data_IF_197805794854
#
_entry.id   IF_197805794854
#
_cell.length_a   1.000
_cell.length_b   1.000
_cell.length_c   1.000
_cell.angle_alpha   90.00
_cell.angle_beta   90.00
_cell.angle_gamma   90.00
#
_symmetry.space_group_name_H-M   'P 1'
#
loop_
_entity.id
_entity.type
_entity.pdbx_description
1 polymer ?
#
# COMPACT_ATOMS: atom_id res chain seq x y z
N UNK A 1 27.43 6.38 27.64
CA UNK A 1 26.68 6.27 26.57
C UNK A 1 25.69 5.31 26.26
N UNK A 2 24.86 4.98 25.89
CA UNK A 2 23.84 3.84 25.60
C UNK A 2 24.32 3.52 24.12
N UNK A 3 25.20 2.27 23.55
CA UNK A 3 25.40 2.01 22.16
C UNK A 3 24.45 1.58 21.45
N UNK A 4 24.17 2.25 20.36
CA UNK A 4 23.36 2.07 19.43
C UNK A 4 23.37 0.67 18.37
N UNK A 5 23.09 -0.08 17.96
CA UNK A 5 23.15 -0.93 17.11
C UNK A 5 22.29 -0.93 15.73
N UNK A 6 22.90 -0.62 14.26
CA UNK A 6 21.66 -0.54 12.87
C UNK A 6 22.17 -1.66 12.15
N UNK A 7 21.46 -2.19 11.79
CA UNK A 7 21.68 -3.28 10.77
C UNK A 7 21.55 -2.80 9.19
N UNK A 8 22.69 -2.49 8.94
CA UNK A 8 22.26 -2.23 7.56
C UNK A 8 22.25 -3.26 6.55
N UNK A 9 21.51 -3.79 6.06
CA UNK A 9 21.48 -5.21 4.83
C UNK A 9 21.99 -5.37 3.38
N UNK A 10 21.17 -3.69 3.20
CA UNK A 10 21.76 -3.15 2.04
C UNK A 10 22.10 -1.64 2.34
N UNK A 11 22.80 -1.29 0.75
CA UNK A 11 23.44 0.13 0.46
C UNK A 11 22.84 0.74 -0.52
N UNK A 12 21.94 -0.19 -1.64
CA UNK A 12 21.11 0.23 -2.75
C UNK A 12 20.13 -0.13 -2.67
N UNK A 13 19.37 -0.28 -2.39
CA UNK A 13 17.82 -0.95 -2.62
C UNK A 13 17.89 -1.56 -3.86
N UNK A 14 17.32 -3.43 -4.06
CA UNK A 14 17.21 -4.18 -4.88
C UNK A 14 19.02 -4.23 -5.69
N UNK A 15 20.06 -4.09 -4.94
CA UNK A 15 21.54 -3.67 -5.80
C UNK A 15 22.01 -5.38 -4.67
N UNK A 16 22.60 -6.01 -5.58
CA UNK A 16 22.36 -7.55 -4.85
C UNK A 16 21.53 -8.09 -3.87
N UNK A 17 20.48 -7.94 -4.28
CA UNK A 17 19.18 -8.64 -3.11
C UNK A 17 19.64 -9.57 -2.35
N UNK A 18 18.88 -9.12 -1.14
CA UNK A 18 19.34 -9.52 0.20
C UNK A 18 18.72 -11.48 0.08
N UNK A 19 20.54 -11.69 0.64
CA UNK A 19 20.64 -13.07 1.00
C UNK A 19 20.09 -13.37 2.03
N UNK A 20 18.62 -14.17 2.13
CA UNK A 20 17.99 -14.26 3.50
C UNK A 20 18.52 -14.65 4.74
N UNK A 21 19.82 -16.20 4.37
CA UNK A 21 20.32 -16.19 5.88
C UNK A 21 21.13 -15.26 6.32
N UNK A 22 22.09 -15.06 5.51
CA UNK A 22 22.97 -13.78 5.96
C UNK A 22 22.03 -12.62 6.44
N UNK A 23 20.90 -12.04 6.24
CA UNK A 23 20.18 -10.97 6.43
C UNK A 23 19.49 -11.92 8.30
N UNK A 24 19.23 -13.04 7.91
CA UNK A 24 18.83 -13.32 10.08
C UNK A 24 19.82 -14.26 10.92
N UNK A 25 20.98 -13.97 10.01
CA UNK A 25 22.21 -14.17 10.72
C UNK A 25 22.63 -12.73 11.64
N UNK A 26 22.47 -11.64 10.90
CA UNK A 26 22.61 -10.26 11.09
C UNK A 26 21.52 -10.22 12.43
N UNK A 27 20.09 -10.38 12.33
CA UNK A 27 19.17 -10.41 12.99
C UNK A 27 19.36 -11.50 14.31
N UNK A 28 20.93 -11.93 14.95
CA UNK A 28 20.61 -12.89 15.83
C UNK A 28 21.70 -11.97 17.10
N UNK A 29 22.20 -10.52 16.33
CA UNK A 29 21.77 -9.79 17.25
C UNK A 29 21.12 -8.87 17.89
N UNK A 30 21.70 -7.95 18.66
CA UNK A 30 20.20 -7.40 18.82
C UNK A 30 20.86 -5.71 18.68
N UNK A 31 19.50 -5.95 17.82
CA UNK A 31 19.70 -4.63 16.87
C UNK A 31 18.46 -3.60 16.85
N UNK A 32 18.85 -2.61 17.22
CA UNK A 32 18.17 -1.08 17.68
C UNK A 32 17.20 -0.68 16.48
N UNK A 33 17.70 -0.53 15.02
CA UNK A 33 17.35 -0.47 13.88
C UNK A 33 17.90 -1.36 12.88
N UNK A 34 16.61 -1.73 11.84
CA UNK A 34 16.81 -1.75 10.66
C UNK A 34 17.39 -0.72 9.70
N UNK A 35 18.22 -0.62 8.83
CA UNK A 35 18.19 0.26 7.48
C UNK A 35 18.30 -0.06 6.46
N UNK A 36 17.90 1.08 5.67
CA UNK A 36 18.71 0.80 3.97
C UNK A 36 18.56 2.57 3.69
N UNK A 37 20.24 2.29 3.58
CA UNK A 37 20.13 4.02 2.54
C UNK A 37 21.31 3.96 1.82
N UNK A 38 21.82 4.89 1.13
CA UNK A 38 22.28 5.27 -0.36
C UNK A 38 21.88 4.90 -1.47
N UNK A 39 21.94 5.06 -2.26
CA UNK A 39 21.88 5.32 -3.80
C UNK A 39 23.15 5.02 -4.37
N UNK A 40 23.39 5.07 -5.55
CA UNK A 40 24.33 4.41 -6.53
C UNK A 40 25.03 6.09 -7.52
N UNK A 41 25.98 6.70 -7.14
CA UNK A 41 26.38 7.59 -8.63
C UNK A 41 26.94 7.56 -9.56
N UNK A 42 27.12 6.09 -9.73
CA UNK A 42 27.68 4.85 -10.34
C UNK A 42 26.68 4.26 -11.65
N UNK A 43 25.38 4.37 -11.29
CA UNK A 43 24.50 3.81 -12.36
C UNK A 43 24.76 4.53 -14.10
N UNK A 44 24.93 5.44 -14.14
CA UNK A 44 25.26 6.06 -15.55
C UNK A 44 24.06 6.78 -15.67
N UNK A 45 24.52 8.30 -16.91
CA UNK A 45 23.63 9.36 -16.83
C UNK A 45 21.91 8.78 -17.38
N UNK A 46 22.16 7.76 -17.91
CA UNK A 46 20.38 7.30 -17.99
C UNK A 46 19.63 7.22 -17.10
N UNK A 47 19.93 6.22 -15.71
CA UNK A 47 19.32 6.21 -14.66
C UNK A 47 19.36 7.51 -13.97
N UNK A 48 20.53 8.06 -13.92
CA UNK A 48 20.29 9.22 -13.09
C UNK A 48 19.70 10.25 -13.63
N UNK A 49 20.05 10.36 -15.05
CA UNK A 49 19.11 11.76 -15.61
C UNK A 49 17.53 11.13 -15.90
N UNK A 50 16.87 10.10 -15.39
CA UNK A 50 15.66 9.75 -15.69
C UNK A 50 14.97 9.33 -14.77
N UNK A 51 15.70 9.87 -12.66
CA UNK A 51 15.27 9.53 -11.76
C UNK A 51 14.80 8.44 -11.60
N UNK A 52 15.39 6.87 -12.68
CA UNK A 52 14.80 5.71 -12.66
C UNK A 52 15.55 4.63 -11.55
N UNK A 53 15.15 3.75 -11.33
CA UNK A 53 16.11 2.55 -10.92
C UNK A 53 16.76 1.84 -11.51
N UNK A 54 17.72 1.66 -11.78
CA UNK A 54 18.54 0.88 -12.65
C UNK A 54 18.38 -0.75 -12.42
N UNK A 55 18.13 -1.05 -10.93
CA UNK A 55 17.83 -2.62 -10.86
C UNK A 55 16.01 -2.80 -10.76
N UNK A 56 15.89 -4.18 -11.43
CA UNK A 56 14.34 -4.60 -11.39
C UNK A 56 13.55 -4.13 -9.41
N UNK A 57 12.37 -2.87 -10.31
CA UNK A 57 11.74 -2.43 -8.94
C UNK A 57 11.23 -4.03 -8.16
N UNK A 58 10.76 -5.30 -8.62
CA UNK A 58 10.53 -6.52 -7.78
C UNK A 58 12.06 -6.86 -7.00
N UNK A 59 13.35 -6.28 -7.49
CA UNK A 59 14.54 -6.76 -6.17
C UNK A 59 14.40 -5.86 -4.65
N UNK A 60 13.86 -4.65 -5.25
CA UNK A 60 13.50 -3.48 -4.02
C UNK A 60 12.25 -3.80 -2.81
N UNK A 61 11.66 -4.46 -3.70
CA UNK A 61 10.02 -4.96 -3.15
C UNK A 61 10.47 -5.85 -2.19
N UNK A 62 11.32 -6.91 -2.71
CA UNK A 62 11.60 -8.17 -2.02
C UNK A 62 12.73 -7.48 -0.58
N UNK A 63 13.58 -6.72 -0.83
CA UNK A 63 14.38 -6.42 -0.12
C UNK A 63 13.10 -5.46 1.04
N UNK A 64 12.52 -4.80 0.55
CA UNK A 64 11.77 -4.03 1.52
C UNK A 64 10.75 -4.50 2.79
N UNK A 65 10.34 -6.03 1.51
CA UNK A 65 9.19 -6.92 1.99
C UNK A 65 10.31 -7.26 3.37
N UNK A 66 11.05 -8.14 3.23
CA UNK A 66 12.23 -8.44 4.44
C UNK A 66 12.32 -7.67 5.62
N UNK A 67 13.00 -6.60 5.13
CA UNK A 67 13.18 -5.17 6.14
C UNK A 67 12.15 -5.12 6.98
N UNK A 68 10.85 -4.78 6.43
CA UNK A 68 9.05 -4.55 7.10
C UNK A 68 8.87 -5.36 8.05
N UNK A 69 8.64 -6.40 7.31
CA UNK A 69 7.92 -7.79 8.13
C UNK A 69 8.53 -7.63 9.15
N UNK A 70 10.18 -8.08 9.01
CA UNK A 70 11.36 -7.90 10.37
C UNK A 70 11.34 -7.24 11.89
N UNK A 71 10.56 -5.48 11.24
CA UNK A 71 10.88 -4.42 11.94
C UNK A 71 9.46 -4.61 12.41
N UNK A 72 8.29 -5.11 12.01
CA UNK A 72 6.88 -5.17 12.95
C UNK A 72 7.31 -6.38 13.56
N UNK A 73 7.72 -7.22 13.25
CA UNK A 73 7.20 -8.80 14.12
C UNK A 73 8.37 -8.61 15.28
N UNK A 74 9.83 -7.60 15.22
CA UNK A 74 10.49 -7.45 16.22
C UNK A 74 9.94 -6.63 17.06
N UNK A 75 9.29 -5.12 16.60
CA UNK A 75 9.28 -3.89 17.28
C UNK A 75 10.45 -3.22 17.22
N UNK A 76 11.04 -3.40 15.91
CA UNK A 76 12.53 -2.56 15.76
C UNK A 76 12.04 -1.72 14.55
N UNK A 77 12.48 -0.07 15.17
CA UNK A 77 12.02 1.10 13.69
C UNK A 77 13.19 0.52 12.35
N UNK A 78 12.38 0.84 11.01
CA UNK A 78 13.24 0.86 10.31
C UNK A 78 13.42 2.06 9.61
N UNK A 79 14.45 2.42 9.52
CA UNK A 79 14.91 3.77 8.20
C UNK A 79 14.92 3.19 6.91
N UNK A 80 14.52 4.12 6.44
CA UNK A 80 15.02 4.23 4.78
C UNK A 80 15.40 5.93 4.29
N UNK A 81 16.86 5.56 4.54
CA UNK A 81 17.85 6.83 4.08
C UNK A 81 17.14 7.05 2.32
N UNK A 82 18.62 7.89 1.65
CA UNK A 82 18.71 8.14 0.15
C UNK A 82 18.70 6.97 -0.68
N UNK A 83 17.54 6.00 -1.03
CA UNK A 83 17.88 4.64 -0.97
C UNK A 83 16.86 4.22 -2.66
N UNK A 84 17.16 3.41 -3.41
CA UNK A 84 17.40 3.45 -4.98
C UNK A 84 18.36 3.93 -5.16
N UNK A 85 18.74 3.59 -6.55
CA UNK A 85 19.27 3.69 -7.73
C UNK A 85 19.64 5.17 -7.26
N UNK A 86 19.04 5.86 -7.78
CA UNK A 86 19.31 7.56 -8.05
C UNK A 86 19.24 8.21 -6.17
N UNK A 87 18.76 7.87 -5.47
CA UNK A 87 19.02 8.28 -4.06
C UNK A 87 18.38 9.46 -3.81
N UNK A 88 17.56 9.64 -4.51
CA UNK A 88 15.95 11.64 -4.43
C UNK A 88 15.01 11.23 -3.56
N UNK A 89 14.47 11.66 -2.79
CA UNK A 89 13.69 11.66 -2.38
C UNK A 89 12.22 10.95 -3.14
N UNK A 90 12.11 11.15 -4.13
CA UNK A 90 11.05 10.11 -5.11
C UNK A 90 10.98 9.02 -4.97
N UNK A 91 12.30 7.88 -4.58
CA UNK A 91 12.51 6.54 -4.00
C UNK A 91 11.67 6.22 -2.49
N UNK A 92 12.56 7.46 -1.58
CA UNK A 92 11.85 7.63 -0.41
C UNK A 92 10.31 7.89 -0.41
N UNK A 93 9.76 8.85 -1.06
CA UNK A 93 8.27 8.77 -1.07
C UNK A 93 7.64 7.51 -1.46
N UNK A 94 7.89 7.13 -2.39
CA UNK A 94 7.24 6.01 -3.04
C UNK A 94 7.41 4.70 -2.06
N UNK A 95 8.35 4.63 -1.70
CA UNK A 95 8.27 3.40 -0.16
C UNK A 95 7.50 3.86 0.72
N UNK A 96 7.17 4.91 1.35
CA UNK A 96 6.69 5.39 2.85
C UNK A 96 5.17 5.51 1.87
N UNK A 97 4.75 5.72 0.77
CA UNK A 97 3.24 5.23 0.46
C UNK A 97 3.44 4.11 -0.09
N UNK A 98 4.23 2.98 -0.39
CA UNK A 98 3.89 1.80 0.19
C UNK A 98 3.87 1.11 1.34
N UNK A 99 4.94 1.25 2.52
CA UNK A 99 4.49 1.23 4.08
C UNK A 99 3.04 1.49 4.28
N UNK A 100 2.34 2.70 4.16
CA UNK A 100 1.15 3.71 4.52
C UNK A 100 -0.01 2.98 4.29
N UNK A 101 0.14 2.02 3.04
CA UNK A 101 -0.94 0.80 2.03
C UNK A 101 -1.27 -0.30 2.82
N UNK A 102 0.28 -0.42 3.89
CA UNK A 102 -0.44 -2.14 4.60
C UNK A 102 0.07 -1.41 5.81
N UNK A 103 -0.40 -0.25 6.45
CA UNK A 103 -0.48 -0.14 7.96
C UNK A 103 -1.97 0.52 8.60
N UNK A 104 -2.85 -0.50 8.75
CA UNK A 104 -4.35 -0.74 8.98
C UNK A 104 -4.20 0.60 10.13
N UNK A 105 -3.44 1.44 11.09
CA UNK A 105 -3.09 2.28 11.69
C UNK A 105 -3.73 3.41 11.16
N UNK A 106 -2.57 3.83 10.41
CA UNK A 106 -3.33 4.45 9.16
C UNK A 106 -4.47 5.21 7.93
N UNK A 107 -4.56 3.56 7.27
CA UNK A 107 -5.78 3.37 6.86
C UNK A 107 -7.08 3.78 7.43
N UNK A 108 -7.15 3.46 8.94
CA UNK A 108 -8.22 3.37 10.17
C UNK A 108 -8.62 5.10 10.17
N UNK A 109 -7.05 5.91 10.36
CA UNK A 109 -6.88 7.47 10.34
C UNK A 109 -7.81 7.98 9.28
N UNK A 110 -7.58 7.53 7.94
CA UNK A 110 -7.96 8.11 7.14
C UNK A 110 -9.21 8.11 7.05
N UNK A 111 -10.31 6.46 7.05
CA UNK A 111 -11.24 6.34 7.04
C UNK A 111 -11.95 7.26 8.50
N UNK A 112 -11.50 7.58 9.30
CA UNK A 112 -12.00 8.23 10.28
C UNK A 112 -12.21 9.31 10.04
N UNK A 113 -11.58 9.88 9.00
CA UNK A 113 -11.62 11.85 8.76
C UNK A 113 -11.88 12.00 7.44
N UNK A 114 -11.85 10.79 6.27
CA UNK A 114 -12.56 11.23 4.86
C UNK A 114 -13.70 10.57 4.91
N UNK A 115 -14.11 9.12 5.59
CA UNK A 115 -15.08 8.86 5.30
C UNK A 115 -14.92 7.65 4.18
N UNK A 116 -14.16 7.34 3.81
CA UNK A 116 -13.37 6.80 2.46
C UNK A 116 -11.95 6.24 2.06
N UNK A 117 -11.39 5.01 2.05
CA UNK A 117 -10.05 4.77 1.65
C UNK A 117 -10.01 4.04 0.64
N UNK A 118 -9.30 5.42 -0.39
CA UNK A 118 -8.10 5.21 -1.61
C UNK A 118 -7.18 5.31 -1.56
N UNK A 119 -6.14 4.74 -2.99
CA UNK A 119 -4.78 5.04 -3.51
C UNK A 119 -4.83 6.73 -3.24
N UNK A 120 -5.55 7.37 -3.53
CA UNK A 120 -4.87 8.87 -3.65
C UNK A 120 -5.00 9.46 -2.22
N UNK A 121 -5.51 9.02 -1.40
CA UNK A 121 -5.23 9.12 0.02
C UNK A 121 -4.12 8.85 0.72
N UNK A 122 -3.14 8.03 -0.22
CA UNK A 122 -2.16 8.06 0.36
C UNK A 122 -1.02 8.55 0.09
N UNK A 123 -1.08 10.07 -0.81
CA UNK A 123 -0.02 10.98 -1.26
C UNK A 123 1.00 11.64 -0.26
N UNK A 124 2.03 12.13 -0.48
CA UNK A 124 3.03 12.36 0.51
C UNK A 124 2.75 13.79 1.37
N UNK A 125 1.24 14.55 0.76
CA UNK A 125 0.67 15.25 1.71
C UNK A 125 0.13 14.81 3.14
N UNK A 126 -0.55 13.77 2.79
CA UNK A 126 -1.36 12.90 3.76
C UNK A 126 -0.55 12.28 4.58
N UNK A 127 0.52 11.86 4.07
CA UNK A 127 2.08 10.97 4.84
C UNK A 127 2.59 11.58 5.84
N UNK A 128 2.38 12.98 5.59
CA UNK A 128 3.10 13.85 6.44
C UNK A 128 2.41 14.78 7.45
N UNK A 129 0.50 14.37 7.07
CA UNK A 129 -0.24 14.95 7.91
C UNK A 129 0.11 14.86 9.69
N UNK A 130 0.40 16.06 10.05
CA UNK A 130 0.33 15.44 12.01
C UNK A 130 -1.14 14.78 12.32
N UNK A 131 -2.05 15.67 12.14
CA UNK A 131 -3.19 14.71 12.62
C UNK A 131 -3.51 13.46 12.50
N UNK A 132 -3.62 12.80 10.94
CA UNK A 132 -3.40 11.71 10.53
C UNK A 132 -2.23 10.78 11.23
N UNK A 133 -1.56 11.36 11.50
CA UNK A 133 -0.40 10.73 12.49
C UNK A 133 -1.11 10.57 14.20
N UNK A 134 -0.90 11.38 14.60
CA UNK A 134 -1.51 11.14 16.01
C UNK A 134 -3.03 10.25 16.22
N UNK A 135 -4.08 10.69 15.03
CA UNK A 135 -5.00 9.95 15.15
C UNK A 135 -4.60 7.91 15.11
N UNK A 136 -3.59 7.93 13.74
CA UNK A 136 -3.08 6.47 13.73
C UNK A 136 -2.45 6.12 14.74
N UNK A 137 -1.68 6.49 15.65
CA UNK A 137 -1.16 6.39 17.02
C UNK A 137 -1.86 6.44 18.37
N UNK A 138 -3.47 6.29 17.63
CA UNK A 138 -4.11 6.23 19.00
C UNK A 138 -5.07 4.62 18.66
N UNK A 139 -4.56 3.93 17.13
CA UNK A 139 -5.13 2.72 16.90
C UNK A 139 -4.70 1.74 17.49
N UNK A 140 -5.56 1.02 18.29
CA UNK A 140 -4.36 -0.21 18.68
C UNK A 140 -4.86 -1.42 18.00
N UNK A 141 -4.33 -2.64 17.58
CA UNK A 141 -4.78 -3.65 17.10
C UNK A 141 -4.44 -4.65 18.17
N UNK A 142 -5.25 -5.32 18.11
CA UNK A 142 -4.87 -6.79 19.16
C UNK A 142 -5.74 -7.89 18.32
N UNK A 143 -5.62 -9.55 18.46
CA UNK A 143 -5.94 -10.58 17.99
C UNK A 143 -7.13 -11.08 19.26
N UNK A 144 -8.29 -10.85 18.70
CA UNK A 144 -9.51 -11.38 19.42
C UNK A 144 -9.48 -13.16 19.20
N UNK A 145 -9.41 -13.77 20.08
CA UNK A 145 -9.26 -15.20 19.80
C UNK A 145 -10.33 -16.58 19.55
N UNK A 146 -11.91 -15.60 19.40
CA UNK A 146 -12.27 -16.02 19.39
C UNK A 146 -12.62 -15.93 17.58
N UNK A 147 -12.82 -14.59 17.28
CA UNK A 147 -12.73 -14.25 15.48
C UNK A 147 -11.66 -15.04 14.79
N UNK A 148 -9.77 -15.43 15.80
CA UNK A 148 -9.42 -16.07 15.09
C UNK A 148 -9.46 -17.56 14.85
N UNK A 149 -10.27 -17.98 16.32
CA UNK A 149 -10.43 -19.40 15.69
C UNK A 149 -11.22 -20.19 14.79
N UNK A 150 -12.32 -19.10 14.24
CA UNK A 150 -13.03 -19.40 13.24
C UNK A 150 -12.29 -19.00 11.77
N UNK A 151 -11.04 -18.45 11.65
CA UNK A 151 -10.49 -18.66 10.47
C UNK A 151 -10.01 -19.50 9.74
N UNK A 152 -9.92 -19.77 8.49
CA UNK A 152 -10.54 -18.83 7.07
C UNK A 152 -12.13 -18.67 6.88
N UNK A 153 -12.89 -19.40 7.20
CA UNK A 153 -14.01 -18.87 7.36
C UNK A 153 -15.06 -17.04 7.54
N UNK A 154 -14.42 -17.01 8.77
CA UNK A 154 -14.79 -15.76 9.02
C UNK A 154 -14.19 -14.80 9.35
N UNK A 155 -13.97 -13.78 8.78
CA UNK A 155 -12.46 -12.72 8.66
C UNK A 155 -12.39 -11.35 9.08
N UNK A 156 -13.79 -11.43 10.07
CA UNK A 156 -14.22 -10.13 10.48
C UNK A 156 -13.42 -9.18 11.28
N UNK A 157 -13.75 -8.03 11.92
CA UNK A 157 -13.03 -7.15 13.19
C UNK A 157 -14.03 -6.63 13.74
N UNK A 158 -13.54 -6.74 14.93
CA UNK A 158 -14.47 -5.02 16.09
C UNK A 158 -13.46 -4.09 15.97
N UNK A 159 -14.47 -2.82 15.90
CA UNK A 159 -13.96 -1.47 15.78
C UNK A 159 -14.79 -1.33 16.95
N UNK A 160 -14.05 -0.79 18.14
CA UNK A 160 -14.55 -0.03 19.39
C UNK A 160 -13.23 1.23 18.96
N UNK A 161 -14.44 2.69 19.34
CA UNK A 161 -13.94 4.23 19.17
C UNK A 161 -14.40 4.41 20.83
N UNK A 162 -13.77 5.10 22.03
CA UNK A 162 -13.92 5.47 22.74
C UNK A 162 -13.20 7.32 22.64
N UNK A 163 -14.59 8.01 22.79
CA UNK A 163 -14.18 9.58 22.22
C UNK A 163 -13.30 10.05 24.23
N UNK A 164 -12.50 10.95 24.13
CA UNK A 164 -12.54 12.22 25.05
C UNK A 164 -13.09 12.01 26.44
N UNK A 165 -14.76 12.06 26.18
CA UNK A 165 -15.73 12.24 27.34
C UNK A 165 -15.58 10.50 27.79
N UNK A 166 -15.20 9.40 27.80
CA UNK A 166 -15.08 8.52 28.15
C UNK A 166 -16.58 7.82 27.10
N UNK A 167 -17.17 8.40 26.21
CA UNK A 167 -18.37 7.13 25.47
C UNK A 167 -17.53 6.71 24.68
N UNK A 168 -18.22 4.73 24.67
CA UNK A 168 -17.50 4.25 23.69
C UNK A 168 -18.82 4.03 22.44
N UNK A 169 -18.30 3.51 21.23
CA UNK A 169 -19.02 2.98 20.05
C UNK A 169 -18.84 1.79 19.88
N UNK A 170 -19.09 0.73 19.55
CA UNK A 170 -18.76 -0.44 19.22
C UNK A 170 -19.50 -1.18 17.45
N UNK A 171 -18.69 -1.64 16.78
CA UNK A 171 -19.45 -2.35 16.01
C UNK A 171 -18.41 -3.78 15.08
N UNK A 172 -19.18 -4.97 14.84
CA UNK A 172 -18.76 -6.15 14.79
C UNK A 172 -18.88 -6.16 13.70
N UNK A 173 -18.18 -6.44 12.40
CA UNK A 173 -18.54 -7.41 11.33
C UNK A 173 -18.03 -8.75 11.64
N UNK A 174 -18.87 -10.32 10.87
CA UNK A 174 -18.20 -11.46 10.75
C UNK A 174 -17.70 -11.42 9.06
N UNK A 175 -18.05 -10.90 8.00
CA UNK A 175 -17.67 -10.59 6.92
C UNK A 175 -16.82 -10.16 6.14
N UNK A 176 -16.39 -9.48 5.56
CA UNK A 176 -15.83 -8.34 4.94
C UNK A 176 -16.99 -7.97 3.72
N UNK A 177 -17.18 -6.51 3.51
CA UNK A 177 -18.25 -6.85 1.87
C UNK A 177 -17.11 -7.29 0.61
N UNK A 178 -18.14 -7.78 0.03
CA UNK A 178 -17.68 -7.95 -1.23
C UNK A 178 -17.01 -10.19 -1.39
N UNK A 179 -17.09 -10.80 -0.06
CA UNK A 179 -17.68 -12.46 -0.04
C UNK A 179 -18.52 -13.04 -1.01
N UNK A 180 -18.02 -14.00 -1.23
CA UNK A 180 -19.46 -14.96 -1.81
C UNK A 180 -20.42 -14.91 -1.30
N UNK A 181 -20.17 -14.62 0.34
CA UNK A 181 -21.47 -14.87 1.58
C UNK A 181 -22.25 -13.57 1.62
N UNK A 182 -21.43 -12.65 1.17
CA UNK A 182 -21.61 -11.14 1.35
C UNK A 182 -21.45 -10.13 0.67
N UNK A 183 -21.97 -10.47 -0.79
CA UNK A 183 -21.83 -9.83 -2.14
C UNK A 183 -21.65 -8.13 -2.15
N UNK A 184 -21.08 -7.06 -3.08
CA UNK A 184 -21.41 -5.99 -3.14
C UNK A 184 -22.54 -5.87 -3.97
N UNK A 185 -23.47 -5.08 -3.78
CA UNK A 185 -24.39 -4.66 -4.60
C UNK A 185 -23.71 -4.34 -6.24
N UNK A 186 -24.79 -4.39 -7.10
CA UNK A 186 -24.48 -3.83 -8.80
C UNK A 186 -23.60 -2.51 -8.45
N UNK A 187 -24.92 -1.55 -8.17
CA UNK A 187 -24.75 -0.16 -7.98
C UNK A 187 -22.81 -0.33 -6.67
N UNK A 188 -22.95 -0.89 -5.79
CA UNK A 188 -21.62 -0.48 -5.27
C UNK A 188 -20.51 -1.07 -6.00
N UNK A 189 -20.10 -1.79 -7.04
CA UNK A 189 -19.50 -2.44 -7.81
C UNK A 189 -19.56 -1.94 -8.76
N UNK A 190 -20.58 -0.91 -9.23
CA UNK A 190 -20.24 0.34 -10.36
C UNK A 190 -19.53 1.42 -9.82
N UNK A 191 -20.10 1.62 -8.60
CA UNK A 191 -19.38 2.87 -7.98
C UNK A 191 -17.63 2.52 -7.68
N UNK A 192 -17.42 1.31 -7.38
CA UNK A 192 -15.92 1.08 -7.27
C UNK A 192 -15.31 0.77 -8.37
N UNK A 193 -16.04 0.36 -9.76
CA UNK A 193 -15.71 0.36 -11.14
C UNK A 193 -15.15 1.65 -11.90
N UNK A 194 -16.21 2.93 -11.19
CA UNK A 194 -15.96 4.42 -11.63
C UNK A 194 -14.79 4.83 -10.89
N UNK A 195 -14.87 4.88 -9.54
CA UNK A 195 -13.82 5.37 -8.84
C UNK A 195 -12.00 5.02 -9.21
N UNK A 196 -12.05 3.52 -9.58
CA UNK A 196 -10.67 3.17 -10.18
C UNK A 196 -10.66 3.99 -11.57
N UNK A 197 -11.49 4.04 -12.34
CA UNK A 197 -10.96 4.70 -13.86
C UNK A 197 -11.16 5.51 -14.29
N UNK A 198 -12.07 6.12 -13.73
CA UNK A 198 -11.89 8.06 -13.29
C UNK A 198 -11.02 9.02 -13.46
N UNK A 199 -9.90 8.50 -13.06
CA UNK A 199 -8.93 9.72 -12.74
C UNK A 199 -7.97 9.19 -14.22
N UNK A 200 -8.19 7.88 -14.76
CA UNK A 200 -7.40 7.84 -16.28
C UNK A 200 -8.58 7.93 -17.60
N UNK A 201 -9.79 7.82 -16.77
CA UNK A 201 -10.71 7.61 -18.33
C UNK A 201 -11.95 8.48 -18.15
N UNK A 202 -12.70 9.36 -19.28
CA UNK A 202 -13.67 9.71 -19.18
C UNK A 202 -15.21 9.10 -18.46
N UNK A 203 -16.02 10.00 -17.53
CA UNK A 203 -17.31 8.94 -17.31
C UNK A 203 -17.75 8.15 -17.81
N UNK A 204 -18.07 8.46 -19.59
CA UNK A 204 -18.74 7.57 -20.40
C UNK A 204 -18.20 6.28 -20.46
N UNK A 205 -16.60 6.34 -20.00
CA UNK A 205 -15.92 5.02 -20.04
C UNK A 205 -16.61 3.64 -19.04
N UNK A 206 -17.05 4.21 -17.80
CA UNK A 206 -17.16 3.43 -16.44
C UNK A 206 -18.47 2.56 -16.97
N UNK A 207 -19.65 3.86 -17.64
CA UNK A 207 -20.79 3.21 -18.34
C UNK A 207 -20.64 2.17 -19.07
N UNK A 208 -20.22 2.42 -20.42
CA UNK A 208 -19.70 1.57 -21.69
C UNK A 208 -18.90 0.11 -21.15
N UNK A 209 -17.86 -0.33 -20.71
CA UNK A 209 -17.19 -0.51 -19.51
C UNK A 209 -18.83 -1.90 -19.10
N UNK A 210 -19.12 -1.13 -17.93
CA UNK A 210 -20.22 -1.48 -17.40
C UNK A 210 -21.56 -2.14 -18.42
N UNK A 211 -22.00 -1.71 -19.25
CA UNK A 211 -22.89 -1.86 -20.58
C UNK A 211 -22.11 -3.05 -21.10
N UNK A 212 -20.90 -3.47 -21.49
CA UNK A 212 -20.34 -4.55 -22.30
C UNK A 212 -20.09 -5.68 -21.12
N UNK A 213 -19.64 -5.08 -20.02
CA UNK A 213 -19.20 -6.52 -19.16
C UNK A 213 -20.26 -7.28 -18.37
N UNK A 214 -21.26 -6.24 -17.71
CA UNK A 214 -22.76 -6.90 -17.21
C UNK A 214 -23.93 -7.15 -17.74
N UNK A 215 -24.47 -5.80 -18.34
CA UNK A 215 -25.44 -5.82 -18.93
C UNK A 215 -25.97 -6.93 -20.09
N UNK A 216 -24.67 -6.48 -21.02
CA UNK A 216 -24.30 -7.51 -23.11
C UNK A 216 -24.69 -8.78 -22.39
N UNK A 217 -25.14 -9.82 -23.41
CA UNK A 217 -24.79 -11.51 -23.60
C UNK A 217 -23.58 -11.30 -24.05
N UNK A 218 -22.71 -12.34 -23.41
CA UNK A 218 -21.03 -12.23 -23.69
C UNK A 218 -21.02 -13.17 -25.40
N UNK A 219 -22.05 -13.58 -26.27
CA UNK A 219 -22.08 -13.89 -27.50
C UNK A 219 -22.08 -12.72 -28.88
N UNK A 220 -22.50 -11.67 -27.81
CA UNK A 220 -22.55 -10.59 -28.87
C UNK A 220 -21.82 -9.71 -28.59
N UNK A 221 -21.17 -9.57 -27.60
CA UNK A 221 -19.96 -8.45 -27.17
C UNK A 221 -18.85 -9.13 -28.11
N UNK A 222 -17.91 -8.16 -29.41
CA UNK A 222 -16.97 -8.66 -30.01
C UNK A 222 -15.91 -8.19 -28.78
N UNK A 223 -14.51 -8.51 -29.12
CA UNK A 223 -13.55 -8.19 -28.49
C UNK A 223 -12.85 -7.09 -28.54
N UNK A 224 -12.95 -6.85 -30.45
CA UNK A 224 -12.40 -5.46 -30.54
C UNK A 224 -13.43 -4.47 -30.13
N UNK A 225 -14.37 -4.51 -29.57
CA UNK A 225 -15.34 -3.43 -28.82
C UNK A 225 -14.82 -3.40 -27.24
N UNK A 226 -14.25 -4.22 -27.20
CA UNK A 226 -13.54 -3.73 -25.55
C UNK A 226 -12.10 -3.47 -25.55
N UNK A 227 -11.47 -3.46 -26.80
CA UNK A 227 -10.46 -3.09 -27.52
C UNK A 227 -10.12 -1.68 -27.73
N UNK A 228 -11.67 -1.06 -28.37
CA UNK A 228 -11.74 0.05 -29.04
C UNK A 228 -12.12 1.09 -27.88
N UNK A 229 -12.81 0.50 -26.71
CA UNK A 229 -13.33 1.26 -25.49
C UNK A 229 -12.01 1.47 -24.47
N UNK A 230 -11.26 0.78 -24.44
CA UNK A 230 -9.90 0.89 -24.06
C UNK A 230 -9.40 2.35 -24.39
N UNK A 231 -9.25 2.12 -25.74
CA UNK A 231 -8.02 3.45 -26.72
C UNK A 231 -8.61 4.68 -26.30
N UNK A 232 -10.00 5.14 -26.55
CA UNK A 232 -10.86 5.74 -27.24
C UNK A 232 -11.15 6.85 -26.06
N UNK A 233 -10.77 6.01 -24.20
CA UNK A 233 -10.83 7.08 -22.67
C UNK A 233 -9.60 7.28 -22.42
N UNK A 234 -8.18 7.46 -22.61
CA UNK A 234 -6.96 8.15 -21.54
C UNK A 234 -7.42 9.44 -21.61
N UNK A 235 -7.38 10.28 -20.66
CA UNK A 235 -7.39 11.80 -20.41
C UNK A 235 -5.72 12.12 -20.56
N UNK A 236 -5.79 12.79 -21.94
CA UNK A 236 -4.36 13.25 -22.89
C UNK A 236 -3.44 14.11 -21.97
N UNK A 237 -3.78 14.11 -20.49
CA UNK A 237 -2.84 14.90 -19.79
C UNK A 237 -2.02 14.11 -18.51
N UNK A 238 -2.19 13.02 -18.54
CA UNK A 238 -0.92 11.82 -17.93
C UNK A 238 -0.45 10.76 -18.69
N UNK A 239 0.67 11.57 -19.00
CA UNK A 239 1.67 10.79 -20.24
C UNK A 239 2.22 10.05 -18.86
N UNK A 240 1.91 8.53 -19.13
CA UNK A 240 3.21 7.32 -18.63
C UNK A 240 4.56 7.09 -19.27
N UNK A 241 5.26 8.54 -18.62
CA UNK A 241 7.00 8.59 -19.09
C UNK A 241 7.52 8.44 -18.00
#
# INVERSE_FOLDING_TARGET
MKKLSVLVSTGNLGDNIIEKSSFYQGLKHDIDYLAADAGTADAGPTFLGADMPHNPIKWEEHDIELLLVESRRRNIPMIIGSCSTTGTDRAVDLYAEEEALFSLPFSLAIALREGDVGLHHFSPANLRDESLIKLAKKVHISLDKEMDSNYPLHRGAILQIILNDGKSFEKQTQLPKGEPELPLTDDELYGKVNRVTSPFYQDVFSKRLWQIVVNSNIDQVQYAEIIELFKEGTNENESFD
#
